data_IF_478068928134
#
_entry.id   IF_478068928134
#
_cell.length_a   1.000
_cell.length_b   1.000
_cell.length_c   1.000
_cell.angle_alpha   90.00
_cell.angle_beta   90.00
_cell.angle_gamma   90.00
#
_symmetry.space_group_name_H-M   'P 1'
#
loop_
_entity.id
_entity.type
_entity.pdbx_description
1 polymer ?
#
# COMPACT_ATOMS: atom_id res chain seq x y z
N UNK A 1 -6.43 -9.57 16.24
CA UNK A 1 -5.12 -9.51 16.48
C UNK A 1 -4.58 -9.88 18.01
N UNK A 2 -5.75 -10.13 19.44
CA UNK A 2 -5.43 -10.21 20.11
C UNK A 2 -5.63 -11.48 20.63
N UNK A 3 -6.30 -11.90 19.92
CA UNK A 3 -6.54 -13.53 20.02
C UNK A 3 -5.39 -14.61 19.04
N UNK A 4 -5.19 -14.17 18.18
CA UNK A 4 -3.88 -14.78 17.67
C UNK A 4 -2.43 -14.25 18.02
N UNK A 5 -2.28 -12.95 19.35
CA UNK A 5 -1.17 -13.31 20.06
C UNK A 5 -0.61 -11.98 20.03
N UNK A 6 -1.26 -10.70 18.74
CA UNK A 6 -0.33 -9.85 18.92
C UNK A 6 -0.53 -8.92 19.76
N UNK A 7 0.01 -7.97 20.52
CA UNK A 7 0.33 -7.10 21.33
C UNK A 7 -0.39 -6.00 21.08
N UNK A 8 -1.74 -5.59 21.66
CA UNK A 8 -2.16 -4.00 21.59
C UNK A 8 -1.48 -2.95 22.82
N UNK A 9 -0.67 -2.38 21.91
CA UNK A 9 0.33 -1.10 22.39
C UNK A 9 -0.62 0.12 22.84
N UNK A 10 -1.70 0.41 21.93
CA UNK A 10 -2.35 1.35 22.34
C UNK A 10 -3.70 1.62 21.68
N UNK A 11 -4.31 2.29 22.38
CA UNK A 11 -5.92 2.31 21.58
C UNK A 11 -6.88 0.93 21.48
N UNK A 12 -7.94 0.83 20.82
CA UNK A 12 -8.38 -0.79 20.78
C UNK A 12 -10.17 -0.82 21.67
N UNK A 13 -10.20 0.36 22.06
CA UNK A 13 -11.96 0.50 22.81
C UNK A 13 -12.53 0.95 21.72
N UNK A 14 -13.74 1.18 22.08
CA UNK A 14 -15.33 2.13 21.40
C UNK A 14 -15.25 3.43 22.56
N UNK A 15 -15.18 4.47 20.74
CA UNK A 15 -15.49 5.93 21.75
C UNK A 15 -16.49 6.33 21.71
N UNK A 16 -17.32 6.41 22.77
CA UNK A 16 -18.75 6.65 23.44
C UNK A 16 -19.86 5.95 22.98
N UNK A 17 -21.44 6.25 23.21
CA UNK A 17 -22.43 5.02 22.18
C UNK A 17 -23.33 5.17 21.35
N UNK A 18 -22.45 6.52 20.75
CA UNK A 18 -23.52 6.38 19.47
C UNK A 18 -22.00 6.99 18.04
N UNK A 19 -22.67 6.35 16.77
CA UNK A 19 -21.63 5.85 15.48
C UNK A 19 -20.95 4.90 15.96
N UNK A 20 -19.91 4.62 15.32
CA UNK A 20 -18.83 3.94 14.63
C UNK A 20 -17.23 4.81 15.13
N UNK A 21 -17.12 4.57 16.06
CA UNK A 21 -15.64 5.86 16.79
C UNK A 21 -14.99 4.79 17.77
N UNK A 22 -13.79 4.26 16.67
CA UNK A 22 -12.87 3.62 17.46
C UNK A 22 -11.45 4.23 17.91
N UNK A 23 -10.57 4.37 18.86
CA UNK A 23 -9.93 4.45 19.28
C UNK A 23 -8.35 4.66 18.15
N UNK A 24 -7.87 5.36 17.73
CA UNK A 24 -6.31 5.13 17.12
C UNK A 24 -5.69 3.98 17.35
N UNK A 25 -5.41 2.85 17.02
CA UNK A 25 -4.97 1.43 17.61
C UNK A 25 -4.05 0.99 17.14
N UNK A 26 -2.65 0.24 17.69
CA UNK A 26 -1.46 -0.29 17.78
C UNK A 26 -1.11 -1.49 18.12
N UNK A 27 -1.12 -2.37 17.50
CA UNK A 27 -0.53 -3.72 17.35
C UNK A 27 0.93 -4.18 17.14
N UNK A 28 1.55 -4.28 18.10
CA UNK A 28 2.98 -4.56 17.76
C UNK A 28 2.82 -6.37 18.08
N UNK A 29 4.23 -6.93 18.21
CA UNK A 29 4.21 -8.07 17.84
C UNK A 29 3.73 -9.37 16.80
N UNK A 30 3.13 -8.70 15.45
CA UNK A 30 2.46 -8.79 14.64
C UNK A 30 3.51 -9.73 13.76
N UNK A 31 2.59 -11.02 13.76
CA UNK A 31 3.66 -11.82 12.83
C UNK A 31 2.89 -12.01 10.62
N UNK A 32 3.71 -12.40 10.03
CA UNK A 32 3.02 -12.25 8.96
C UNK A 32 1.20 -12.96 8.33
N UNK A 33 1.34 -14.11 9.33
CA UNK A 33 0.12 -15.00 9.59
C UNK A 33 -1.35 -14.15 9.96
N UNK A 34 -0.85 -13.59 10.78
CA UNK A 34 -2.49 -12.61 11.53
C UNK A 34 -3.05 -12.15 10.77
N UNK A 35 -4.74 -12.05 10.76
CA UNK A 35 -5.28 -11.49 9.99
C UNK A 35 -5.29 -9.81 9.80
N UNK A 36 -4.75 -9.13 11.05
CA UNK A 36 -4.10 -7.60 10.97
C UNK A 36 -3.15 -7.84 10.23
N UNK A 37 -2.73 -8.37 9.64
CA UNK A 37 -1.32 -8.58 8.87
C UNK A 37 -1.67 -8.71 6.99
N UNK A 38 -2.79 -9.58 7.22
CA UNK A 38 -3.24 -10.27 5.21
C UNK A 38 -4.24 -9.16 5.15
N UNK A 39 -5.23 -8.74 5.79
CA UNK A 39 -6.61 -7.99 6.35
C UNK A 39 -6.71 -6.44 5.71
N UNK A 40 -6.94 -6.24 4.81
CA UNK A 40 -7.32 -5.11 5.02
C UNK A 40 -8.64 -4.33 6.39
N UNK A 41 -7.96 -4.05 7.41
CA UNK A 41 -8.76 -3.94 8.28
C UNK A 41 -9.99 -2.33 8.02
N UNK A 42 -9.67 -1.26 7.16
CA UNK A 42 -10.07 -0.18 7.02
C UNK A 42 -10.65 0.64 8.12
N UNK A 43 -9.69 0.88 8.97
CA UNK A 43 -9.97 1.78 9.61
C UNK A 43 -8.28 2.39 10.64
N UNK A 44 -8.45 2.94 11.97
CA UNK A 44 -7.71 3.53 12.46
C UNK A 44 -6.81 2.57 13.14
N UNK A 45 -6.15 1.62 12.48
CA UNK A 45 -5.47 0.57 13.17
C UNK A 45 -3.71 0.71 12.42
N UNK A 46 -3.24 0.30 13.08
CA UNK A 46 -1.70 0.43 12.83
C UNK A 46 -1.46 -1.29 13.08
N UNK A 47 -0.77 -2.08 12.34
CA UNK A 47 -0.06 -3.25 12.55
C UNK A 47 1.44 -3.12 12.38
N UNK A 48 2.54 -3.44 13.26
CA UNK A 48 3.90 -3.27 13.85
C UNK A 48 4.31 -4.58 13.66
N UNK A 49 5.22 -4.76 12.60
CA UNK A 49 5.89 -6.01 12.10
C UNK A 49 7.53 -5.23 11.44
N UNK A 50 8.32 -6.39 12.37
CA UNK A 50 9.75 -6.37 12.87
C UNK A 50 10.39 -7.19 11.33
N UNK A 51 11.42 -6.15 11.37
CA UNK A 51 11.97 -7.25 9.60
C UNK A 51 14.20 -7.24 10.47
N UNK A 52 14.34 -7.69 9.84
CA UNK A 52 16.36 -7.87 10.13
C UNK A 52 16.94 -6.83 9.56
N UNK A 53 16.60 -6.88 7.94
CA UNK A 53 17.59 -6.72 6.84
C UNK A 53 16.30 -6.26 5.65
N UNK A 54 17.07 -5.57 4.31
CA UNK A 54 16.60 -5.10 4.08
C UNK A 54 15.74 -5.93 2.68
N UNK A 55 16.62 -7.20 2.51
CA UNK A 55 15.99 -8.09 1.90
C UNK A 55 14.90 -8.89 1.76
N UNK A 56 15.24 -9.32 3.70
CA UNK A 56 13.58 -9.71 4.10
C UNK A 56 12.49 -8.48 4.22
N UNK A 57 12.82 -7.51 4.40
CA UNK A 57 11.64 -6.45 4.24
C UNK A 57 11.15 -6.41 3.19
N UNK A 58 11.76 -6.19 1.88
CA UNK A 58 11.54 -6.60 0.51
C UNK A 58 10.33 -7.43 0.43
N UNK A 59 10.81 -8.50 0.70
CA UNK A 59 10.38 -10.05 0.47
C UNK A 59 9.01 -10.54 1.05
N UNK A 60 8.56 -9.60 1.99
CA UNK A 60 7.76 -9.56 3.30
C UNK A 60 6.54 -8.89 2.70
N UNK A 61 7.62 -7.14 2.15
CA UNK A 61 6.03 -6.45 1.92
C UNK A 61 5.44 -6.72 0.59
N UNK A 62 6.15 -7.51 0.13
CA UNK A 62 5.94 -8.03 -1.16
C UNK A 62 4.60 -9.29 -1.15
N UNK A 63 4.89 -10.30 0.00
CA UNK A 63 3.73 -11.15 0.22
C UNK A 63 2.84 -10.83 0.73
N UNK A 64 1.92 -10.05 -0.31
CA UNK A 64 0.54 -9.53 0.11
C UNK A 64 -0.32 -10.19 -1.28
N UNK A 65 -1.67 -9.91 -1.37
CA UNK A 65 -2.61 -9.78 -2.39
C UNK A 65 -2.48 -8.41 -2.69
N UNK A 66 -2.60 -7.23 -2.13
CA UNK A 66 -2.28 -5.62 -2.15
C UNK A 66 -1.15 -4.95 -2.70
N UNK A 67 -1.01 -4.19 -3.40
CA UNK A 67 -0.19 -3.13 -4.35
C UNK A 67 -0.08 -1.45 -4.35
N UNK A 68 -1.51 -1.24 -3.41
CA UNK A 68 -1.79 0.38 -3.89
C UNK A 68 -0.55 0.99 -3.82
N UNK A 69 -0.29 1.74 -2.61
CA UNK A 69 0.45 2.05 -2.41
C UNK A 69 1.81 1.84 -0.76
N UNK A 70 3.06 2.47 -0.99
CA UNK A 70 4.17 2.10 0.05
C UNK A 70 4.97 3.49 0.10
N UNK A 71 5.31 3.55 1.75
CA UNK A 71 6.07 4.55 1.87
C UNK A 71 7.68 3.88 3.02
N UNK A 72 8.82 4.57 2.20
CA UNK A 72 9.97 4.42 3.00
C UNK A 72 10.81 5.50 3.64
N UNK A 73 11.08 5.53 4.50
CA UNK A 73 11.76 6.42 6.21
C UNK A 73 13.41 6.51 6.24
N UNK A 74 13.92 6.70 5.13
CA UNK A 74 15.50 6.43 5.28
C UNK A 74 16.30 7.80 5.17
N UNK A 75 17.89 7.96 5.31
CA UNK A 75 18.76 8.98 5.06
C UNK A 75 19.60 8.13 4.09
N UNK A 76 19.30 7.30 3.66
CA UNK A 76 20.35 6.67 3.02
C UNK A 76 19.71 5.78 1.82
N UNK A 77 20.10 6.79 0.58
CA UNK A 77 19.14 7.36 -0.48
C UNK A 77 19.34 5.71 -1.40
N UNK A 78 20.80 4.94 -1.01
CA UNK A 78 20.79 3.66 -1.94
C UNK A 78 19.74 2.94 -1.80
N UNK A 79 19.02 2.33 -0.68
CA UNK A 79 18.45 2.02 0.43
C UNK A 79 17.00 2.55 0.35
N UNK A 80 16.84 3.81 -0.15
CA UNK A 80 15.15 4.42 -0.72
C UNK A 80 15.21 3.68 -1.64
N UNK A 81 15.97 4.06 -2.99
CA UNK A 81 15.78 3.54 -4.12
C UNK A 81 15.53 2.15 -4.12
N UNK A 82 16.54 1.25 -3.34
CA UNK A 82 16.26 -0.50 -3.71
C UNK A 82 14.95 -0.86 -3.15
N UNK A 83 14.58 -0.08 -2.23
CA UNK A 83 12.99 -0.57 -1.52
C UNK A 83 11.96 0.07 -2.54
N UNK A 84 12.07 1.23 -3.36
CA UNK A 84 11.41 1.93 -3.86
C UNK A 84 11.16 1.02 -5.53
N UNK A 85 11.98 0.77 -5.81
CA UNK A 85 12.06 -0.26 -6.96
C UNK A 85 11.70 -1.80 -6.61
N UNK A 86 11.74 -2.36 -5.48
CA UNK A 86 11.37 -3.58 -5.16
C UNK A 86 10.32 -4.03 -4.93
N UNK A 87 10.02 -2.87 -3.75
CA UNK A 87 8.26 -3.26 -3.45
C UNK A 87 7.19 -2.61 -4.89
N UNK A 88 6.14 -4.14 -4.29
CA UNK A 88 5.39 -4.11 -5.69
C UNK A 88 3.76 -3.47 -5.48
N UNK A 89 3.78 -1.65 -5.83
CA UNK A 89 3.18 -1.02 -5.16
C UNK A 89 2.71 -0.16 -6.21
N UNK A 90 1.61 0.52 -6.74
CA UNK A 90 1.70 1.91 -7.62
C UNK A 90 2.04 2.91 -7.50
N UNK A 91 2.51 3.30 -5.72
CA UNK A 91 3.04 4.45 -5.78
C UNK A 91 3.62 4.28 -5.04
N UNK A 92 5.12 4.53 -4.58
CA UNK A 92 6.34 4.58 -3.46
C UNK A 92 6.67 5.85 -3.55
N UNK A 93 6.24 6.56 -2.05
CA UNK A 93 6.75 7.40 -1.44
C UNK A 93 8.11 7.27 -1.04
N UNK A 94 9.03 8.00 -1.28
CA UNK A 94 10.29 8.30 0.22
C UNK A 94 10.47 9.87 0.69
N UNK A 95 10.42 9.27 2.34
CA UNK A 95 10.67 10.74 3.21
C UNK A 95 9.26 11.08 3.22
N UNK A 96 8.32 10.83 2.36
CA UNK A 96 6.55 11.53 2.44
C UNK A 96 6.04 10.54 2.81
N UNK A 97 4.46 11.19 2.61
CA UNK A 97 3.37 10.24 2.46
C UNK A 97 2.33 10.83 1.95
N UNK A 98 1.65 10.51 1.31
CA UNK A 98 0.59 10.70 0.98
C UNK A 98 0.47 12.49 0.06
N UNK A 99 1.83 12.66 -0.91
CA UNK A 99 1.88 13.72 -1.49
C UNK A 99 1.71 13.28 -3.02
N UNK A 100 0.43 13.89 -3.52
CA UNK A 100 -0.04 13.56 -4.70
C UNK A 100 0.41 14.61 -5.38
N UNK A 101 0.69 14.51 -6.91
CA UNK A 101 0.43 15.50 -7.79
C UNK A 101 -0.34 14.77 -9.11
N UNK A 102 -1.33 16.01 -9.81
CA UNK A 102 -2.73 15.23 -10.50
C UNK A 102 -1.68 15.15 -12.07
N UNK A 103 -0.09 15.33 -12.50
CA UNK A 103 0.57 14.59 -13.52
C UNK A 103 0.98 13.39 -13.13
N UNK A 104 0.96 13.18 -11.92
CA UNK A 104 1.67 11.69 -11.63
C UNK A 104 0.64 11.16 -11.79
N UNK A 105 0.69 9.53 -12.15
CA UNK A 105 -0.84 8.47 -12.41
C UNK A 105 -0.86 7.69 -10.64
N UNK A 106 -1.76 7.46 -10.23
CA UNK A 106 -2.13 6.71 -9.47
C UNK A 106 -2.69 5.45 -9.40
N UNK A 107 -2.76 4.53 -8.64
CA UNK A 107 -3.45 3.38 -9.30
C UNK A 107 -2.57 1.77 -8.39
N UNK A 108 -3.35 0.88 -8.37
CA UNK A 108 -3.40 -0.40 -7.49
C UNK A 108 -2.05 -1.39 -8.38
N UNK A 109 -1.36 -2.04 -8.21
CA UNK A 109 -0.90 -3.75 -8.75
C UNK A 109 -1.73 -4.41 -7.84
N UNK A 110 -1.80 -5.69 -8.46
CA UNK A 110 -2.70 -7.28 -7.67
C UNK A 110 -3.49 -6.82 -7.46
N UNK A 111 -4.62 -6.94 -6.60
CA UNK A 111 -5.88 -7.26 -6.18
C UNK A 111 -6.24 -5.68 -5.95
N UNK A 112 -5.12 -4.42 -5.36
CA UNK A 112 -5.32 -3.01 -5.30
C UNK A 112 -6.39 -2.36 -6.61
N UNK A 113 -5.89 -3.11 -7.57
CA UNK A 113 -7.22 -2.45 -8.76
C UNK A 113 -6.22 -2.24 -10.45
N UNK A 114 -6.50 -2.54 -11.24
CA UNK A 114 -6.53 -2.33 -12.39
C UNK A 114 -7.14 -0.28 -13.13
N UNK A 115 -5.67 -0.35 -14.14
CA UNK A 115 -5.95 0.79 -14.31
C UNK A 115 -5.46 2.31 -13.80
N UNK A 116 -4.94 3.32 -14.28
CA UNK A 116 -4.35 4.63 -13.29
C UNK A 116 -5.81 5.64 -13.80
N UNK A 117 -5.46 6.18 -12.61
CA UNK A 117 -5.82 7.58 -12.24
C UNK A 117 -5.11 8.43 -12.51
N UNK A 118 -5.06 10.12 -12.54
CA UNK A 118 -4.11 11.07 -12.51
C UNK A 118 -3.11 10.69 -14.18
N UNK A 119 -2.85 11.92 -13.86
CA UNK A 119 -1.53 11.88 -15.33
C UNK A 119 -2.12 11.42 -16.31
N UNK A 120 -1.04 11.15 -17.37
CA UNK A 120 -1.41 11.09 -18.69
C UNK A 120 -2.11 9.62 -19.16
N UNK A 121 -1.67 8.77 -18.10
CA UNK A 121 -2.25 7.47 -17.84
C UNK A 121 -3.15 7.14 -17.76
N UNK A 122 -4.00 7.95 -17.10
CA UNK A 122 -5.47 7.67 -16.80
C UNK A 122 -6.48 7.94 -18.15
N UNK A 123 -6.35 8.66 -18.81
CA UNK A 123 -6.62 8.64 -20.61
C UNK A 123 -7.27 7.18 -20.90
N UNK A 124 -6.05 6.54 -21.03
CA UNK A 124 -6.33 4.53 -21.33
C UNK A 124 -7.13 4.24 -20.96
N UNK A 125 -8.03 4.75 -19.73
CA UNK A 125 -9.43 4.00 -19.55
C UNK A 125 -10.60 4.61 -20.21
N UNK A 126 -10.05 5.27 -20.71
CA UNK A 126 -11.31 6.20 -21.53
C UNK A 126 -11.24 6.01 -23.07
N UNK A 127 -9.73 5.67 -23.49
CA UNK A 127 -9.48 5.84 -25.23
C UNK A 127 -9.65 3.81 -25.61
N UNK A 128 -9.47 3.89 -26.87
CA UNK A 128 -9.70 2.93 -27.66
C UNK A 128 -8.60 3.13 -28.50
N UNK A 129 -7.77 2.01 -29.01
CA UNK A 129 -7.16 1.96 -30.37
C UNK A 129 -7.79 1.62 -31.71
N UNK A 130 -7.95 1.71 -32.47
CA UNK A 130 -8.39 1.70 -33.64
C UNK A 130 -7.27 1.47 -35.00
N UNK A 131 -7.06 0.80 -35.80
CA UNK A 131 -6.22 0.38 -36.74
C UNK A 131 -7.09 0.26 -37.98
N UNK A 132 -6.99 1.10 -39.04
CA UNK A 132 -7.33 1.12 -40.53
C UNK A 132 -6.63 1.19 -41.46
N UNK A 133 -6.68 0.12 -42.53
CA UNK A 133 -5.60 0.32 -43.45
C UNK A 133 -6.30 -0.04 -44.46
N UNK A 134 -5.57 0.82 -45.39
CA UNK A 134 -6.25 0.99 -46.75
C UNK A 134 -5.07 0.39 -47.96
N UNK A 135 -5.67 -0.24 -49.28
CA UNK A 135 -4.61 -0.40 -50.24
C UNK A 135 -5.01 0.22 -51.05
N UNK A 136 -4.08 1.05 -51.61
CA UNK A 136 -4.14 1.61 -52.87
C UNK A 136 -3.85 0.92 -53.97
N UNK A 137 -4.61 0.29 -54.72
CA UNK A 137 -4.54 -0.27 -56.32
C UNK A 137 -3.60 0.50 -56.84
#
# INVERSE_FOLDING_TARGET
GNDQGATCAAGGNRVGDRGYFIEPTIFTDVTDEMDIATDEIFGPVMSILKFRDTDELIERANNTMYGLAAAVWTRDVERAHKIANSVRAGTVWINCYNAFDAAAPFGGFKMSGLGRELGEAALNNYLEDKTVTVALS
#
